data_IF_597310346365
#
_entry.id   IF_597310346365
#
_cell.length_a   1.000
_cell.length_b   1.000
_cell.length_c   1.000
_cell.angle_alpha   90.00
_cell.angle_beta   90.00
_cell.angle_gamma   90.00
#
_symmetry.space_group_name_H-M   'P 1'
#
loop_
_entity.id
_entity.type
_entity.pdbx_description
1 polymer ?
#
# COMPACT_ATOMS: atom_id res chain seq x y z
N UNK A 1 14.25 7.79 -1.23
CA UNK A 1 14.49 9.32 -1.16
C UNK A 1 15.80 9.46 -1.51
N UNK A 2 16.69 10.85 -2.15
CA UNK A 2 18.10 10.96 -2.69
C UNK A 2 19.05 10.54 -0.97
N UNK A 3 19.88 9.44 -1.48
CA UNK A 3 20.97 9.14 -0.82
C UNK A 3 20.30 8.01 0.37
N UNK A 4 18.74 7.73 0.41
CA UNK A 4 18.49 6.93 1.95
C UNK A 4 18.04 5.45 0.96
N UNK A 5 19.08 3.90 1.70
CA UNK A 5 18.40 2.97 1.04
C UNK A 5 16.71 2.49 1.50
N UNK A 6 16.38 2.06 1.00
CA UNK A 6 14.46 1.87 1.07
C UNK A 6 14.33 0.81 1.94
N UNK A 7 13.70 0.44 2.74
CA UNK A 7 13.06 -0.35 3.63
C UNK A 7 11.84 -0.92 2.69
N UNK A 8 11.52 -1.90 2.36
CA UNK A 8 10.57 -2.73 1.26
C UNK A 8 10.25 -4.21 1.90
N UNK A 9 8.65 -4.85 1.50
CA UNK A 9 8.60 -6.00 1.84
C UNK A 9 7.94 -6.65 0.32
N UNK A 10 8.26 -5.54 -0.16
CA UNK A 10 7.60 -5.68 -1.71
C UNK A 10 6.22 -5.60 -1.74
N UNK A 11 5.91 -4.38 -0.99
CA UNK A 11 4.33 -3.71 -0.82
C UNK A 11 4.43 -2.95 -1.97
N UNK A 12 3.39 -2.72 -3.13
CA UNK A 12 3.27 -2.37 -4.22
C UNK A 12 2.59 -3.39 -5.27
N UNK A 13 2.80 -3.05 -6.81
CA UNK A 13 2.24 -3.56 -7.75
C UNK A 13 0.78 -4.29 -7.87
N UNK A 14 -0.13 -4.14 -7.06
CA UNK A 14 -0.77 -5.09 -6.61
C UNK A 14 -2.03 -5.17 -7.70
N UNK A 15 -2.76 -5.95 -8.05
CA UNK A 15 -3.97 -6.55 -9.37
C UNK A 15 -4.38 -5.51 -9.29
N UNK A 16 -5.16 -4.98 -10.76
CA UNK A 16 -6.31 -4.40 -10.73
C UNK A 16 -6.99 -5.10 -11.85
N UNK A 17 -7.67 -5.38 -11.10
CA UNK A 17 -9.19 -6.24 -11.10
C UNK A 17 -10.16 -5.99 -11.73
N UNK A 18 -10.47 -6.11 -13.15
CA UNK A 18 -11.81 -5.89 -13.93
C UNK A 18 -12.95 -6.44 -13.33
N UNK A 19 -14.31 -5.92 -12.93
CA UNK A 19 -15.22 -6.63 -12.13
C UNK A 19 -17.08 -6.14 -12.72
N UNK A 20 -17.29 -6.82 -13.60
CA UNK A 20 -18.34 -6.83 -14.64
C UNK A 20 -19.25 -6.32 -13.95
N UNK A 21 -19.57 -7.64 -13.17
CA UNK A 21 -20.98 -7.64 -12.26
C UNK A 21 -21.10 -6.70 -10.92
N UNK A 22 -19.83 -5.93 -10.49
CA UNK A 22 -19.98 -4.87 -9.76
C UNK A 22 -20.33 -3.40 -10.51
N UNK A 23 -19.75 -3.78 -11.65
CA UNK A 23 -20.05 -2.47 -12.59
C UNK A 23 -21.48 -2.31 -13.09
N UNK A 24 -22.59 -3.63 -13.43
CA UNK A 24 -23.58 -3.88 -13.69
C UNK A 24 -24.68 -3.31 -12.55
N UNK A 25 -23.94 -3.33 -11.00
CA UNK A 25 -24.57 -3.15 -9.99
C UNK A 25 -24.73 -2.13 -9.67
N UNK A 26 -23.45 -1.43 -9.83
CA UNK A 26 -22.79 0.43 -10.10
C UNK A 26 -23.34 1.50 -11.02
N UNK A 27 -23.99 0.72 -12.04
CA UNK A 27 -24.61 1.27 -13.36
C UNK A 27 -23.70 2.37 -14.13
N UNK A 28 -22.39 1.55 -14.06
CA UNK A 28 -21.25 1.85 -14.74
C UNK A 28 -20.76 1.36 -15.43
N UNK A 29 -20.02 1.84 -17.26
CA UNK A 29 -19.52 1.31 -18.23
C UNK A 29 -18.31 0.13 -17.71
N UNK A 30 -17.36 0.64 -17.00
CA UNK A 30 -16.06 -0.30 -16.39
C UNK A 30 -15.89 -0.11 -14.88
N UNK A 31 -15.70 -1.01 -14.03
CA UNK A 31 -15.56 -0.69 -12.42
C UNK A 31 -14.01 -1.81 -12.73
N UNK A 32 -12.90 -1.50 -11.66
CA UNK A 32 -11.97 -2.53 -11.63
C UNK A 32 -11.37 -2.00 -9.47
N UNK A 33 -11.13 -3.08 -9.45
CA UNK A 33 -10.77 -3.60 -8.20
C UNK A 33 -9.28 -3.44 -7.72
N UNK A 34 -9.01 -2.28 -7.05
CA UNK A 34 -7.18 -1.97 -6.83
C UNK A 34 -7.18 -3.05 -5.49
N UNK A 35 -6.50 -4.19 -5.68
CA UNK A 35 -6.32 -5.29 -4.18
C UNK A 35 -5.67 -4.97 -3.74
N UNK A 36 -5.58 -4.01 -2.57
CA UNK A 36 -4.45 -3.44 -1.72
C UNK A 36 -4.25 -4.79 -0.65
N UNK A 37 -5.38 -5.91 -0.37
CA UNK A 37 -4.95 -6.92 0.72
C UNK A 37 -4.24 -7.66 0.27
N UNK A 38 -3.75 -7.44 -1.15
CA UNK A 38 -2.00 -8.78 -1.33
C UNK A 38 -1.51 -8.00 -0.93
N UNK A 39 -0.95 -6.98 -0.04
CA UNK A 39 0.29 -6.23 0.10
C UNK A 39 0.72 -7.03 1.44
N UNK A 40 2.09 -7.18 1.99
CA UNK A 40 2.61 -7.89 3.01
C UNK A 40 1.62 -7.73 4.35
N UNK A 41 1.20 -6.65 4.68
CA UNK A 41 0.62 -6.70 5.65
C UNK A 41 -0.87 -6.67 5.75
N UNK A 42 -1.42 -6.97 4.32
CA UNK A 42 -3.12 -7.41 4.32
C UNK A 42 -3.91 -6.17 4.32
N UNK A 43 -3.04 -4.87 4.15
CA UNK A 43 -3.53 -3.54 3.82
C UNK A 43 -2.66 -2.33 2.75
N UNK A 44 -3.15 -1.54 2.29
CA UNK A 44 -2.51 -0.30 1.97
C UNK A 44 -1.56 0.50 2.75
N UNK A 45 -1.38 0.22 3.63
CA UNK A 45 -1.04 0.93 4.76
C UNK A 45 0.48 0.47 4.76
N UNK A 46 0.60 -0.85 4.32
CA UNK A 46 1.85 -1.09 3.81
C UNK A 46 2.95 -0.80 3.00
N UNK A 47 2.37 -0.02 1.52
CA UNK A 47 3.06 1.22 1.19
C UNK A 47 3.56 2.68 1.60
N UNK A 48 2.75 3.32 2.93
CA UNK A 48 2.79 4.23 3.19
C UNK A 48 4.13 4.31 4.55
N UNK A 49 3.98 2.88 5.33
CA UNK A 49 4.77 2.79 6.13
C UNK A 49 6.26 2.52 5.18
N UNK A 50 6.20 1.46 4.02
CA UNK A 50 7.66 1.53 3.47
C UNK A 50 8.53 2.93 3.65
N UNK A 51 7.53 3.83 3.45
CA UNK A 51 8.32 5.26 3.49
C UNK A 51 8.63 5.47 4.47
N UNK A 52 7.70 5.85 5.47
CA UNK A 52 8.04 5.85 7.22
C UNK A 52 9.28 5.48 7.87
N UNK A 53 9.33 4.07 7.40
CA UNK A 53 9.97 3.20 8.17
C UNK A 53 11.61 3.25 7.10
N UNK A 54 11.76 3.56 6.33
CA UNK A 54 12.62 4.01 5.73
C UNK A 54 13.35 5.39 6.20
N UNK A 55 12.24 6.26 6.51
CA UNK A 55 12.70 7.68 6.93
C UNK A 55 13.28 7.71 8.13
N UNK A 56 12.75 6.46 9.12
CA UNK A 56 13.19 6.73 10.67
C UNK A 56 14.17 5.59 10.68
N UNK A 57 14.69 4.75 9.86
CA UNK A 57 15.71 3.92 9.98
C UNK A 57 17.01 4.86 9.36
N UNK A 58 16.96 5.58 8.58
CA UNK A 58 17.82 6.55 8.33
C UNK A 58 18.59 7.41 8.76
N UNK A 59 17.22 7.79 9.67
CA UNK A 59 17.38 8.69 11.36
C UNK A 59 17.81 7.91 12.73
N UNK A 60 18.66 7.04 12.46
CA UNK A 60 18.39 5.93 13.77
C UNK A 60 17.14 6.34 14.70
N UNK A 61 16.16 6.23 14.45
CA UNK A 61 14.85 6.30 15.72
C UNK A 61 14.70 4.90 15.91
N UNK A 62 14.60 4.59 17.23
CA UNK A 62 14.66 3.59 17.84
C UNK A 62 13.13 3.17 17.83
N UNK A 63 12.38 3.26 17.61
CA UNK A 63 10.87 2.65 17.57
C UNK A 63 9.79 3.83 16.76
N UNK A 64 8.78 3.58 15.95
CA UNK A 64 7.43 4.18 15.53
C UNK A 64 6.80 3.67 16.27
N UNK A 65 5.36 4.47 16.64
CA UNK A 65 4.02 4.82 17.13
C UNK A 65 3.34 5.67 15.94
N UNK A 66 2.22 4.62 15.39
CA UNK A 66 1.16 5.23 14.62
C UNK A 66 0.17 5.03 15.13
N UNK A 67 -0.83 6.13 15.28
CA UNK A 67 -1.85 6.16 15.63
C UNK A 67 -2.77 5.19 14.60
N UNK A 68 -3.52 4.51 14.88
CA UNK A 68 -4.71 3.71 13.75
C UNK A 68 -5.67 5.02 13.01
N UNK A 69 -5.39 4.20 11.98
CA UNK A 69 -6.39 5.08 10.91
C UNK A 69 -8.17 4.59 10.88
#
# INVERSE_FOLDING_TARGET
MPGETPVCLGEGLTPLIESPALARVAGVRRLWIKDEGVNPTASFKARGLAAAVTRAKARAVPGLVVPTA
#
